data_IF_481364556929
#
_entry.id   IF_481364556929
#
_cell.length_a   1.000
_cell.length_b   1.000
_cell.length_c   1.000
_cell.angle_alpha   90.00
_cell.angle_beta   90.00
_cell.angle_gamma   90.00
#
_symmetry.space_group_name_H-M   'P 1'
#
loop_
_entity.id
_entity.type
_entity.pdbx_description
1 polymer ?
#
# COMPACT_ATOMS: atom_id res chain seq x y z
N UNK A 1 31.48 35.94 44.88
CA UNK A 1 30.57 36.04 43.42
C UNK A 1 31.35 35.53 42.48
N UNK A 2 30.79 34.28 42.12
CA UNK A 2 29.49 34.26 41.65
C UNK A 2 29.36 34.77 40.08
N UNK A 3 29.10 33.84 39.16
CA UNK A 3 28.32 33.08 38.96
C UNK A 3 28.39 32.15 37.83
N UNK A 4 28.53 30.46 38.07
CA UNK A 4 28.40 29.28 36.93
C UNK A 4 27.35 29.44 36.26
N UNK A 5 27.68 29.78 34.79
CA UNK A 5 26.63 29.50 33.74
C UNK A 5 26.12 28.19 34.16
N UNK A 6 24.82 27.70 34.44
CA UNK A 6 24.27 26.40 34.25
C UNK A 6 23.38 26.01 33.21
N UNK A 7 24.40 25.09 32.24
CA UNK A 7 23.48 24.53 31.21
C UNK A 7 22.00 23.97 31.43
N UNK A 8 21.53 24.05 32.10
CA UNK A 8 20.00 23.70 32.44
C UNK A 8 19.10 23.77 31.57
N UNK A 9 18.41 24.30 30.05
CA UNK A 9 17.62 24.79 29.95
C UNK A 9 17.56 24.24 28.56
N UNK A 10 18.39 23.21 27.95
CA UNK A 10 18.34 22.93 26.34
C UNK A 10 17.69 21.23 26.35
N UNK A 11 17.00 20.99 27.34
CA UNK A 11 16.50 19.64 27.48
C UNK A 11 14.82 19.68 28.23
N UNK A 12 14.19 19.89 27.64
CA UNK A 12 12.79 20.23 28.60
C UNK A 12 12.03 19.16 27.99
N UNK A 13 11.75 17.89 29.28
CA UNK A 13 11.58 16.49 28.94
C UNK A 13 9.99 16.55 29.25
N UNK A 14 9.21 16.94 28.28
CA UNK A 14 7.68 16.72 28.18
C UNK A 14 7.76 16.71 26.88
N UNK A 15 7.61 15.74 26.10
CA UNK A 15 7.15 15.74 23.97
C UNK A 15 5.88 14.79 25.26
N UNK A 16 5.03 15.18 25.71
CA UNK A 16 3.40 14.58 25.22
C UNK A 16 2.93 14.51 23.87
N UNK A 17 2.75 12.99 23.71
CA UNK A 17 2.06 12.52 22.27
C UNK A 17 1.37 13.46 22.13
N UNK A 18 0.08 14.29 23.24
CA UNK A 18 -0.94 14.71 22.81
C UNK A 18 -1.18 16.50 22.69
N UNK A 19 0.14 17.16 22.69
CA UNK A 19 0.99 18.22 23.18
C UNK A 19 0.54 18.37 24.66
N UNK A 20 1.20 20.06 24.06
CA UNK A 20 1.34 20.46 26.28
C UNK A 20 0.24 20.35 26.79
N UNK A 21 -0.19 20.46 28.40
CA UNK A 21 -1.51 20.00 29.11
C UNK A 21 -2.38 21.17 28.76
N UNK A 22 -2.07 22.46 28.00
CA UNK A 22 -3.07 23.21 27.67
C UNK A 22 -4.03 23.37 26.49
N UNK A 23 -2.74 22.61 25.14
CA UNK A 23 -3.08 22.04 23.72
C UNK A 23 -4.26 21.01 24.25
N UNK A 24 -3.88 20.09 25.27
CA UNK A 24 -4.51 18.80 25.69
C UNK A 24 -6.30 19.49 26.13
N UNK A 25 -6.51 20.19 27.18
CA UNK A 25 -7.12 21.02 27.55
C UNK A 25 -7.97 21.83 26.48
N UNK A 26 -7.31 22.27 25.51
CA UNK A 26 -8.10 22.93 24.24
C UNK A 26 -8.55 21.83 23.11
N UNK A 27 -8.25 20.91 23.15
CA UNK A 27 -8.69 19.96 22.27
C UNK A 27 -9.69 19.01 22.66
N UNK A 28 -9.81 18.83 23.82
CA UNK A 28 -11.12 18.19 24.92
C UNK A 28 -12.05 19.49 24.69
N UNK A 29 -11.72 20.38 25.04
CA UNK A 29 -13.19 21.58 24.77
C UNK A 29 -13.86 21.83 23.34
N UNK A 30 -12.35 21.49 22.43
CA UNK A 30 -13.67 21.39 20.93
C UNK A 30 -14.20 20.07 20.98
N UNK A 31 -13.82 18.86 21.49
CA UNK A 31 -14.72 17.79 20.79
C UNK A 31 -15.76 17.83 22.09
N UNK A 32 -15.71 18.35 23.32
CA UNK A 32 -17.02 18.78 23.63
C UNK A 32 -17.56 19.73 23.35
N UNK A 33 -17.50 20.56 22.48
CA UNK A 33 -18.69 21.52 21.66
C UNK A 33 -18.67 21.23 20.38
N UNK A 34 -18.36 20.23 19.75
CA UNK A 34 -18.49 20.31 18.47
C UNK A 34 -19.84 19.57 18.54
N UNK A 35 -20.76 20.09 17.13
CA UNK A 35 -22.10 19.68 16.84
C UNK A 35 -22.23 18.84 15.74
N UNK A 36 -22.05 17.79 15.44
CA UNK A 36 -21.93 17.55 14.01
C UNK A 36 -23.41 17.73 13.50
N UNK A 37 -24.35 18.24 13.72
CA UNK A 37 -26.02 17.73 13.06
C UNK A 37 -26.12 19.13 12.27
N UNK A 38 -25.42 20.47 12.69
CA UNK A 38 -25.50 21.07 11.41
C UNK A 38 -24.69 20.84 10.00
N UNK A 39 -23.62 19.48 9.80
CA UNK A 39 -22.86 19.51 9.19
C UNK A 39 -24.06 18.30 8.16
N UNK A 40 -24.13 17.72 8.93
CA UNK A 40 -25.22 16.00 8.12
C UNK A 40 -26.71 17.00 7.20
N UNK A 41 -27.30 18.11 8.20
CA UNK A 41 -28.62 18.82 7.96
C UNK A 41 -28.60 19.56 6.98
N UNK A 42 -27.32 20.82 7.14
CA UNK A 42 -27.21 21.37 6.09
C UNK A 42 -26.46 21.23 4.99
N UNK A 43 -25.07 20.76 5.29
CA UNK A 43 -23.93 20.53 4.20
C UNK A 43 -24.23 18.98 3.42
N UNK A 44 -24.47 17.87 4.13
CA UNK A 44 -24.01 16.75 3.63
C UNK A 44 -24.76 16.11 2.56
N UNK A 45 -26.42 16.57 2.71
CA UNK A 45 -27.07 16.66 1.82
C UNK A 45 -27.36 17.19 0.39
N UNK A 46 -26.59 17.83 0.01
CA UNK A 46 -26.27 19.18 -0.71
C UNK A 46 -24.76 19.20 -1.33
N UNK A 47 -23.95 17.42 -0.77
CA UNK A 47 -22.57 17.22 -1.42
C UNK A 47 -23.25 16.11 -2.76
N UNK A 48 -22.42 16.69 -3.65
CA UNK A 48 -22.72 15.93 -4.80
C UNK A 48 -22.87 14.46 -4.80
N UNK A 49 -21.80 14.13 -4.36
CA UNK A 49 -21.94 12.38 -3.81
C UNK A 49 -22.84 11.81 -2.81
N UNK A 50 -23.45 12.49 -1.70
CA UNK A 50 -24.41 11.81 -1.35
C UNK A 50 -26.12 12.42 -2.54
N UNK A 51 -26.18 13.08 -2.99
CA UNK A 51 -27.42 13.32 -4.25
C UNK A 51 -27.30 12.57 -4.92
N UNK A 52 -25.69 12.22 -5.53
CA UNK A 52 -25.96 10.72 -6.53
C UNK A 52 -26.05 9.38 -6.12
N UNK A 53 -25.72 9.28 -4.72
CA UNK A 53 -26.02 8.34 -4.20
C UNK A 53 -27.47 8.38 -4.06
N UNK A 54 -28.22 8.90 -3.75
CA UNK A 54 -29.89 9.29 -3.11
C UNK A 54 -30.56 8.90 -4.62
N UNK A 55 -30.05 9.55 -5.52
CA UNK A 55 -30.39 9.35 -7.06
C UNK A 55 -30.99 7.52 -7.71
N UNK A 56 -29.32 7.27 -6.96
CA UNK A 56 -29.15 5.79 -7.76
C UNK A 56 -29.37 5.00 -7.09
N UNK A 57 -30.01 4.58 -5.61
CA UNK A 57 -31.13 4.51 -4.40
C UNK A 57 -32.04 4.87 -5.06
N UNK A 58 -32.72 5.62 -5.45
CA UNK A 58 -33.90 5.96 -6.21
C UNK A 58 -34.34 5.33 -6.92
N UNK A 59 -33.60 4.69 -8.39
CA UNK A 59 -33.69 4.40 -9.01
C UNK A 59 -33.34 2.78 -9.13
N UNK A 60 -33.40 2.31 -8.15
CA UNK A 60 -33.94 0.63 -7.80
C UNK A 60 -35.33 0.63 -8.51
N UNK A 61 -35.50 -0.17 -9.56
CA UNK A 61 -36.78 -0.93 -9.81
C UNK A 61 -37.13 -2.21 -8.58
N UNK A 62 -38.42 -2.21 -8.77
CA UNK A 62 -38.82 -3.85 -7.99
C UNK A 62 -39.10 -4.69 -8.92
N UNK A 63 -39.24 -5.47 -8.53
CA UNK A 63 -39.09 -6.63 -9.23
C UNK A 63 -39.87 -7.30 -10.54
N UNK A 64 -39.54 -8.10 -11.70
CA UNK A 64 -40.03 -7.68 -12.92
C UNK A 64 -41.61 -8.83 -13.39
N UNK A 65 -42.78 -7.95 -13.76
CA UNK A 65 -43.79 -8.52 -14.10
C UNK A 65 -43.29 -8.38 -15.56
N UNK A 66 -43.99 -9.37 -16.71
CA UNK A 66 -43.75 -9.73 -17.76
C UNK A 66 -44.51 -8.89 -18.29
N UNK A 67 -43.87 -7.81 -19.80
CA UNK A 67 -44.90 -7.84 -20.74
C UNK A 67 -44.63 -6.71 -21.81
N UNK A 68 -44.63 -7.54 -22.72
CA UNK A 68 -44.25 -7.21 -24.43
C UNK A 68 -44.57 -5.33 -24.57
N UNK A 69 -43.62 -4.43 -25.26
CA UNK A 69 -44.01 -3.55 -26.25
C UNK A 69 -42.32 -3.37 -27.19
N UNK A 70 -42.34 -3.59 -28.12
CA UNK A 70 -41.32 -2.43 -28.76
C UNK A 70 -41.65 -1.15 -28.97
N UNK A 71 -40.63 0.26 -28.93
CA UNK A 71 -40.96 0.95 -30.10
C UNK A 71 -39.17 1.52 -30.51
N UNK A 72 -38.63 1.91 -31.38
CA UNK A 72 -37.69 1.87 -31.94
C UNK A 72 -36.68 3.49 -31.54
N UNK A 73 -35.55 3.05 -31.43
CA UNK A 73 -34.76 4.45 -31.62
C UNK A 73 -33.40 3.76 -31.30
N UNK A 74 -32.81 4.31 -33.04
CA UNK A 74 -31.72 3.67 -33.91
C UNK A 74 -30.25 4.29 -32.94
N UNK A 75 -29.81 3.57 -32.33
CA UNK A 75 -28.02 3.67 -31.93
C UNK A 75 -27.54 3.19 -32.53
N UNK A 76 -26.48 2.87 -33.40
CA UNK A 76 -25.81 2.25 -33.82
C UNK A 76 -25.16 1.39 -32.63
N UNK A 77 -25.27 0.16 -32.68
CA UNK A 77 -24.86 -1.13 -32.15
C UNK A 77 -23.53 -1.44 -32.40
N UNK A 78 -22.39 -1.44 -31.67
CA UNK A 78 -20.86 -1.55 -31.91
C UNK A 78 -21.30 -3.60 -31.94
N UNK A 79 -20.31 -3.83 -33.54
CA UNK A 79 -20.38 -4.82 -33.43
C UNK A 79 -20.15 -6.11 -32.33
N UNK A 80 -20.29 -7.25 -32.31
CA UNK A 80 -20.45 -8.05 -31.31
C UNK A 80 -18.88 -8.64 -31.89
N UNK A 81 -18.53 -8.12 -30.82
CA UNK A 81 -16.92 -8.48 -31.06
C UNK A 81 -15.80 -7.84 -30.43
N UNK A 82 -16.49 -6.39 -30.07
CA UNK A 82 -15.35 -5.50 -29.28
C UNK A 82 -15.85 -6.03 -27.52
N UNK A 83 -14.37 -6.49 -27.61
CA UNK A 83 -13.52 -7.30 -26.22
C UNK A 83 -13.13 -5.78 -25.54
N UNK A 84 -14.07 -5.40 -24.61
CA UNK A 84 -13.45 -4.26 -24.01
C UNK A 84 -12.76 -4.30 -23.63
N UNK A 85 -11.49 -3.76 -23.66
CA UNK A 85 -10.48 -3.40 -23.02
C UNK A 85 -10.50 -3.20 -21.52
N UNK A 86 -9.60 -3.68 -20.38
CA UNK A 86 -10.05 -3.04 -18.81
C UNK A 86 -9.53 -1.85 -19.01
N UNK A 87 -10.22 -0.78 -18.07
CA UNK A 87 -10.74 0.30 -17.50
C UNK A 87 -9.05 0.75 -17.36
N UNK A 88 -8.09 0.05 -16.67
CA UNK A 88 -7.10 0.46 -15.61
C UNK A 88 -6.11 -0.60 -16.16
N UNK A 89 -5.92 -1.97 -16.76
CA UNK A 89 -5.31 -2.71 -17.37
C UNK A 89 -5.03 -2.88 -19.04
N UNK A 90 -3.37 -4.13 -19.07
CA UNK A 90 -3.56 -4.32 -20.44
C UNK A 90 -4.30 -5.17 -20.59
N UNK A 91 -5.22 -5.11 -21.81
CA UNK A 91 -6.08 -6.48 -22.01
C UNK A 91 -5.37 -7.42 -22.38
N UNK A 92 -5.69 -9.12 -22.26
CA UNK A 92 -4.96 -10.03 -22.64
C UNK A 92 -4.40 -10.28 -23.85
N UNK A 93 -4.92 -9.73 -25.11
CA UNK A 93 -4.60 -9.72 -26.40
C UNK A 93 -4.31 -8.56 -26.76
N UNK A 94 -4.55 -7.38 -25.81
CA UNK A 94 -4.12 -6.11 -26.34
C UNK A 94 -2.23 -5.70 -26.53
N UNK A 95 -1.98 -5.49 -27.36
CA UNK A 95 -0.84 -5.09 -28.34
C UNK A 95 0.07 -4.29 -27.01
N UNK A 96 1.12 -4.55 -26.38
CA UNK A 96 2.05 -3.04 -25.60
C UNK A 96 1.73 -1.93 -26.27
N UNK A 97 2.37 -1.59 -27.16
CA UNK A 97 2.49 -0.46 -27.58
C UNK A 97 1.12 0.18 -27.88
N UNK A 98 -0.02 0.10 -28.12
CA UNK A 98 -1.47 0.71 -27.48
C UNK A 98 -1.99 0.76 -26.26
N UNK A 99 -1.38 -0.70 -25.58
CA UNK A 99 -2.01 -0.13 -24.19
C UNK A 99 -0.98 0.96 -23.52
N UNK A 100 0.31 0.87 -24.25
CA UNK A 100 1.32 2.34 -23.22
C UNK A 100 0.41 3.79 -24.32
N UNK A 101 -0.11 3.46 -25.10
CA UNK A 101 -0.37 4.66 -25.92
C UNK A 101 -1.84 5.14 -25.07
N UNK A 102 -2.34 3.96 -24.42
CA UNK A 102 -3.99 4.19 -24.07
C UNK A 102 -3.69 4.51 -22.53
N UNK A 103 -3.03 4.21 -21.52
CA UNK A 103 -2.43 4.25 -20.39
C UNK A 103 -1.42 4.90 -20.01
N UNK A 104 -0.89 6.20 -20.65
CA UNK A 104 0.19 6.77 -20.10
C UNK A 104 -0.07 6.90 -18.85
N UNK A 105 1.10 6.55 -17.53
CA UNK A 105 0.95 6.87 -16.27
C UNK A 105 1.63 8.90 -15.93
N UNK A 106 1.93 9.02 -16.81
CA UNK A 106 2.51 10.49 -16.56
C UNK A 106 0.98 11.88 -16.99
N UNK A 107 0.26 11.26 -17.76
CA UNK A 107 -1.60 12.12 -18.13
C UNK A 107 -2.37 11.21 -18.03
N UNK A 108 -2.07 9.88 -17.57
CA UNK A 108 -3.85 9.69 -17.08
C UNK A 108 -4.12 9.46 -15.73
N UNK A 109 -5.37 10.58 -15.57
CA UNK A 109 -5.86 10.55 -14.10
C UNK A 109 -6.23 10.08 -13.02
N UNK A 110 -6.10 10.12 -12.02
CA UNK A 110 -7.04 9.07 -10.95
C UNK A 110 -8.13 9.10 -10.92
N UNK A 111 -8.58 10.38 -11.66
CA UNK A 111 -10.53 10.46 -11.31
C UNK A 111 -10.74 9.54 -12.44
N UNK A 112 -9.61 9.14 -13.73
CA UNK A 112 -10.61 8.79 -15.01
C UNK A 112 -10.33 7.14 -15.01
N UNK A 113 -9.55 6.75 -14.06
CA UNK A 113 -9.44 5.00 -14.28
C UNK A 113 -9.18 4.48 -12.26
N UNK A 114 -9.21 5.20 -11.67
CA UNK A 114 -8.47 4.82 -9.99
C UNK A 114 -7.04 5.06 -10.27
N UNK A 115 -6.25 5.08 -8.67
CA UNK A 115 -5.25 5.11 -8.51
C UNK A 115 -3.94 4.25 -9.12
N UNK A 116 -4.22 3.56 -10.12
CA UNK A 116 -3.27 2.36 -10.37
C UNK A 116 -3.60 1.64 -12.12
N UNK A 117 -2.42 2.33 -12.72
CA UNK A 117 -2.43 0.94 -14.08
C UNK A 117 -1.92 -0.26 -13.63
N UNK A 118 -2.47 -1.69 -14.15
CA UNK A 118 -1.84 -2.48 -14.30
C UNK A 118 -1.29 -3.35 -15.09
N UNK A 119 -0.66 -4.21 -15.13
CA UNK A 119 -0.05 -5.20 -16.50
C UNK A 119 0.42 -6.45 -15.56
N UNK A 120 0.00 -7.09 -15.78
CA UNK A 120 0.17 -9.23 -15.46
C UNK A 120 0.82 -9.90 -16.67
N UNK A 121 1.75 -10.58 -16.21
CA UNK A 121 2.08 -11.63 -16.99
C UNK A 121 0.97 -12.02 -17.86
N UNK A 122 0.98 -12.76 -18.79
CA UNK A 122 -0.23 -13.52 -19.84
C UNK A 122 0.02 -14.48 -19.34
N UNK A 123 1.12 -15.56 -18.85
CA UNK A 123 0.79 -16.76 -18.38
C UNK A 123 0.63 -17.24 -17.23
N UNK A 124 0.65 -15.92 -16.53
CA UNK A 124 -0.07 -15.91 -15.12
C UNK A 124 -0.62 -17.77 -14.35
N UNK A 125 -1.73 -17.95 -15.22
CA UNK A 125 -2.32 -19.09 -14.90
C UNK A 125 -2.44 -20.21 -15.63
N UNK A 126 -0.50 -20.16 -16.49
CA UNK A 126 -0.57 -21.85 -17.19
C UNK A 126 -0.18 -23.05 -16.41
N UNK A 127 0.17 -22.90 -14.88
CA UNK A 127 1.07 -23.14 -14.17
C UNK A 127 0.27 -23.86 -12.60
N UNK A 128 -1.21 -23.15 -12.15
CA UNK A 128 -1.58 -23.17 -11.14
C UNK A 128 -2.76 -24.33 -11.21
N UNK A 129 -2.70 -25.62 -10.84
CA UNK A 129 -4.17 -26.53 -10.86
C UNK A 129 -4.56 -26.21 -9.86
N UNK A 130 -3.86 -25.92 -9.03
CA UNK A 130 -4.57 -25.63 -7.78
C UNK A 130 -4.61 -23.94 -6.79
N UNK A 131 -5.79 -23.46 -7.28
CA UNK A 131 -5.82 -22.03 -6.57
C UNK A 131 -6.04 -22.39 -4.75
N UNK A 132 -5.09 -22.05 -4.11
CA UNK A 132 -5.11 -22.10 -2.92
C UNK A 132 -5.75 -20.53 -2.95
N UNK A 133 -7.22 -20.60 -2.63
CA UNK A 133 -7.69 -19.60 -2.27
C UNK A 133 -6.67 -18.85 -1.06
N UNK A 134 -6.77 -17.70 -1.37
CA UNK A 134 -5.53 -17.03 -0.51
C UNK A 134 -6.92 -15.90 0.12
N UNK A 135 -6.73 -16.92 1.84
CA UNK A 135 -7.91 -16.17 2.76
C UNK A 135 -7.23 -14.62 3.01
N UNK A 136 -7.30 -13.67 2.49
CA UNK A 136 -7.04 -12.15 3.07
C UNK A 136 -7.82 -11.90 4.10
N UNK A 137 -8.92 -12.13 4.25
CA UNK A 137 -10.26 -11.70 5.37
C UNK A 137 -9.59 -12.55 6.48
N UNK A 138 -9.60 -14.23 6.82
CA UNK A 138 -8.26 -14.83 7.73
C UNK A 138 -7.51 -14.08 8.52
N UNK A 139 -6.80 -14.09 7.36
CA UNK A 139 -4.92 -13.09 7.43
C UNK A 139 -4.92 -11.71 8.23
N UNK A 140 -6.22 -10.43 7.58
CA UNK A 140 -6.00 -9.46 8.37
C UNK A 140 -6.85 -9.57 9.59
N UNK A 141 -7.99 -9.96 9.73
CA UNK A 141 -8.69 -10.20 11.11
C UNK A 141 -7.51 -11.13 12.19
N UNK A 142 -6.77 -11.96 11.96
CA UNK A 142 -6.00 -12.75 12.81
C UNK A 142 -4.70 -12.01 13.02
N UNK A 143 -3.90 -10.91 11.94
CA UNK A 143 -3.15 -10.62 11.62
C UNK A 143 -3.16 -9.31 13.20
N UNK A 144 -4.39 -8.34 12.71
CA UNK A 144 -4.56 -7.47 13.57
C UNK A 144 -4.63 -7.63 15.28
N UNK A 145 -5.31 -9.27 15.18
CA UNK A 145 -4.98 -9.81 16.27
C UNK A 145 -3.34 -9.66 17.31
N UNK A 146 -2.34 -10.52 16.46
CA UNK A 146 -1.21 -10.10 17.01
C UNK A 146 -0.85 -9.09 17.08
N UNK A 147 -1.09 -7.85 16.23
CA UNK A 147 -0.87 -6.80 16.77
C UNK A 147 -1.33 -5.93 17.96
N UNK A 148 -2.34 -6.31 17.93
CA UNK A 148 -3.34 -6.04 19.33
C UNK A 148 -2.65 -6.35 20.48
N UNK A 149 -1.81 -7.72 20.31
CA UNK A 149 -1.36 -8.39 21.41
C UNK A 149 -0.38 -7.99 21.96
N UNK A 150 0.80 -7.82 20.65
CA UNK A 150 2.01 -6.99 21.05
C UNK A 150 1.50 -5.95 21.21
N UNK A 151 0.98 -4.76 20.97
CA UNK A 151 0.34 -3.41 21.75
C UNK A 151 0.45 -3.75 23.15
N UNK A 152 -0.58 -4.38 23.53
CA UNK A 152 -0.67 -4.65 24.73
C UNK A 152 0.47 -5.17 25.95
N UNK A 153 1.44 -6.07 24.90
CA UNK A 153 2.76 -6.35 25.57
C UNK A 153 3.31 -5.13 25.88
N UNK A 154 3.61 -4.45 24.97
CA UNK A 154 4.53 -3.24 24.53
C UNK A 154 4.20 -2.50 26.00
N UNK A 155 3.01 -1.98 25.53
CA UNK A 155 2.24 -0.89 27.29
C UNK A 155 2.81 -1.84 28.29
N UNK A 156 2.50 -2.75 28.80
CA UNK A 156 3.02 -3.32 30.02
C UNK A 156 4.47 -3.22 30.13
N UNK A 157 5.42 -3.83 29.08
CA UNK A 157 6.95 -3.67 29.31
C UNK A 157 7.04 -2.29 29.51
N UNK A 158 6.54 -1.29 28.83
CA UNK A 158 6.79 0.43 29.74
C UNK A 158 6.21 0.62 30.62
N UNK A 159 5.19 0.20 31.34
CA UNK A 159 4.84 0.49 32.69
C UNK A 159 5.83 -0.10 33.16
N UNK A 160 5.87 -1.34 33.43
CA UNK A 160 7.71 -1.93 34.13
C UNK A 160 8.50 -1.57 34.16
N UNK A 161 8.86 -0.88 33.10
CA UNK A 161 10.16 -0.01 33.30
C UNK A 161 9.80 1.36 33.94
N UNK A 162 8.66 1.81 33.47
CA UNK A 162 8.87 3.19 34.15
C UNK A 162 8.72 3.27 35.85
N UNK A 163 7.90 2.19 35.94
CA UNK A 163 7.82 1.52 37.61
C UNK A 163 8.93 1.28 38.22
N UNK A 164 10.03 0.60 37.83
CA UNK A 164 11.49 0.35 38.12
C UNK A 164 12.11 1.38 38.60
N UNK A 165 11.64 2.68 37.90
CA UNK A 165 12.39 4.21 38.05
C UNK A 165 14.23 4.04 37.59
N UNK A 166 14.42 2.98 36.74
CA UNK A 166 15.61 2.79 35.31
C UNK A 166 15.86 3.49 34.97
N UNK A 167 16.82 4.39 34.91
CA UNK A 167 17.06 5.60 34.08
C UNK A 167 17.47 5.48 32.55
N UNK A 168 17.42 3.94 32.46
CA UNK A 168 18.32 3.47 30.91
C UNK A 168 17.33 2.84 30.77
N UNK A 169 17.01 3.19 29.35
CA UNK A 169 15.66 2.13 28.22
C UNK A 169 16.20 1.46 28.04
N UNK A 170 17.77 1.12 27.72
CA UNK A 170 18.48 -0.05 26.93
C UNK A 170 18.01 -1.46 27.28
N UNK A 171 17.59 -1.99 28.47
CA UNK A 171 17.04 -3.18 28.93
C UNK A 171 15.59 -3.07 28.57
N UNK A 172 14.91 -2.63 28.26
CA UNK A 172 13.17 -2.32 27.57
C UNK A 172 13.60 -2.39 26.41
N UNK A 173 14.36 -1.78 25.41
CA UNK A 173 14.64 -2.00 24.09
C UNK A 173 14.92 -3.10 23.63
N UNK A 174 15.79 -4.04 24.54
CA UNK A 174 16.10 -5.84 24.61
C UNK A 174 15.09 -6.21 24.67
N UNK A 175 14.27 -5.81 25.57
CA UNK A 175 12.90 -7.08 25.72
C UNK A 175 11.92 -6.70 24.54
N UNK A 176 11.73 -5.89 23.74
CA UNK A 176 11.11 -5.19 23.22
C UNK A 176 11.01 -6.03 21.84
N UNK A 177 12.91 -5.84 21.20
CA UNK A 177 13.16 -6.33 20.49
C UNK A 177 13.16 -8.03 20.46
N UNK A 178 12.88 -8.95 21.52
CA UNK A 178 12.52 -9.84 21.82
C UNK A 178 11.30 -10.44 20.96
N UNK A 179 10.15 -9.59 21.14
CA UNK A 179 8.71 -9.51 20.97
C UNK A 179 8.32 -8.94 19.30
N UNK A 180 9.61 -7.83 19.10
CA UNK A 180 9.20 -7.58 17.58
C UNK A 180 9.98 -8.83 16.52
N UNK A 181 10.82 -9.68 16.94
CA UNK A 181 10.55 -11.04 16.36
C UNK A 181 9.46 -11.96 16.24
N UNK A 182 9.14 -11.81 17.47
CA UNK A 182 8.46 -13.01 17.24
C UNK A 182 6.87 -12.48 16.54
N UNK A 183 6.84 -11.44 16.87
CA UNK A 183 5.83 -10.75 16.18
C UNK A 183 5.45 -10.49 14.48
N UNK A 184 6.80 -10.56 14.02
CA UNK A 184 7.45 -10.39 12.69
C UNK A 184 7.35 -12.22 12.16
N UNK A 185 8.08 -12.90 13.08
CA UNK A 185 8.31 -14.47 12.70
C UNK A 185 5.82 -14.97 12.51
N UNK A 186 5.45 -14.36 13.32
CA UNK A 186 4.22 -15.04 13.70
C UNK A 186 3.20 -14.50 12.42
N UNK A 187 3.23 -13.12 11.96
CA UNK A 187 2.90 -12.64 10.99
C UNK A 187 2.86 -13.47 9.65
N UNK A 188 4.55 -13.41 9.67
CA UNK A 188 4.75 -14.28 8.27
C UNK A 188 4.31 -16.11 8.12
N UNK A 189 4.58 -16.54 9.23
CA UNK A 189 4.15 -17.95 9.47
C UNK A 189 2.37 -18.13 9.25
N UNK A 190 1.79 -16.56 9.61
CA UNK A 190 0.31 -16.79 9.27
C UNK A 190 -0.12 -16.70 7.76
N UNK A 191 0.60 -15.65 7.18
CA UNK A 191 0.73 -14.95 5.94
C UNK A 191 0.85 -16.26 4.84
N UNK A 192 1.75 -17.05 5.14
CA UNK A 192 1.84 -18.80 4.51
C UNK A 192 0.66 -19.68 4.44
N UNK A 193 0.18 -19.72 5.69
CA UNK A 193 -0.91 -20.59 6.16
C UNK A 193 -2.07 -19.96 5.59
N UNK A 194 -2.46 -18.47 4.70
CA UNK A 194 -3.06 -18.01 4.61
C UNK A 194 -3.21 -17.79 2.90
N UNK A 195 -2.03 -17.85 2.44
CA UNK A 195 -1.61 -17.90 1.57
C UNK A 195 -1.05 -16.55 0.80
N UNK A 196 -1.22 -15.45 1.94
CA UNK A 196 -0.54 -14.21 1.78
C UNK A 196 1.10 -14.01 1.67
N UNK A 197 1.35 -14.65 0.32
CA UNK A 197 2.96 -15.02 0.13
C UNK A 197 3.62 -13.74 -1.03
N UNK A 198 2.91 -13.25 -1.79
CA UNK A 198 3.61 -12.13 -2.48
C UNK A 198 4.51 -11.07 -1.80
N UNK A 199 5.11 -10.63 -2.72
CA UNK A 199 5.68 -9.28 -2.33
C UNK A 199 6.04 -8.71 -3.74
N UNK A 200 6.51 -7.09 -3.34
CA UNK A 200 6.99 -6.20 -4.48
C UNK A 200 8.10 -5.41 -4.18
N UNK A 201 9.06 -5.28 -5.27
CA UNK A 201 10.14 -4.37 -5.20
C UNK A 201 9.39 -2.90 -5.68
N UNK A 202 9.85 -1.55 -4.98
CA UNK A 202 9.43 -0.81 -5.15
C UNK A 202 10.09 0.11 -5.72
N UNK A 203 9.98 1.06 -6.52
CA UNK A 203 10.38 1.90 -7.52
C UNK A 203 9.36 3.83 -7.38
N UNK A 204 10.21 4.63 -7.65
CA UNK A 204 9.78 6.14 -7.44
C UNK A 204 10.12 6.88 -8.80
N UNK A 205 10.02 6.80 -10.05
CA UNK A 205 10.20 7.17 -10.77
C UNK A 205 9.76 8.52 -11.04
N UNK A 206 10.43 9.88 -11.20
CA UNK A 206 9.88 11.42 -11.53
C UNK A 206 9.13 11.29 -12.71
N UNK A 207 8.10 12.14 -12.61
CA UNK A 207 6.93 12.51 -13.54
C UNK A 207 7.39 12.61 -15.24
N UNK A 208 8.83 13.67 -15.18
CA UNK A 208 9.04 13.12 -16.65
C UNK A 208 9.79 11.74 -17.19
N UNK A 209 9.71 10.49 -16.19
CA UNK A 209 10.30 9.60 -16.66
C UNK A 209 9.78 8.36 -16.24
N UNK A 210 8.22 8.92 -15.86
CA UNK A 210 7.55 7.89 -15.38
C UNK A 210 7.13 7.06 -16.44
N UNK A 211 6.95 7.24 -17.72
CA UNK A 211 6.72 6.98 -19.29
C UNK A 211 7.16 5.56 -19.29
N UNK A 212 8.63 6.53 -19.62
CA UNK A 212 9.80 5.50 -20.09
C UNK A 212 10.31 4.48 -19.00
N UNK A 213 10.28 4.53 -17.92
CA UNK A 213 10.24 3.29 -16.70
C UNK A 213 9.19 2.43 -17.32
N UNK A 214 7.58 3.26 -17.07
CA UNK A 214 6.71 2.18 -16.99
C UNK A 214 6.78 1.16 -18.84
N UNK A 215 7.14 1.74 -19.85
CA UNK A 215 7.16 0.74 -20.83
C UNK A 215 8.42 -0.04 -20.67
N UNK A 216 9.70 0.45 -20.02
CA UNK A 216 10.36 -0.96 -19.83
C UNK A 216 10.33 -2.09 -18.82
N UNK A 217 9.16 -1.77 -17.86
CA UNK A 217 8.93 -2.67 -16.70
C UNK A 217 7.34 -3.43 -17.57
N UNK A 218 6.73 -3.00 -18.68
CA UNK A 218 5.76 -3.42 -19.38
C UNK A 218 6.25 -4.55 -20.09
N UNK A 219 7.24 -4.50 -21.02
CA UNK A 219 7.75 -5.00 -21.76
C UNK A 219 8.23 -5.98 -21.46
N UNK A 220 9.07 -5.92 -20.44
CA UNK A 220 9.73 -7.16 -19.44
C UNK A 220 8.72 -8.04 -18.72
N UNK A 221 7.66 -7.20 -17.99
CA UNK A 221 6.81 -8.28 -17.40
C UNK A 221 6.09 -9.28 -18.23
N UNK A 222 5.48 -8.32 -19.91
CA UNK A 222 4.57 -9.62 -20.95
C UNK A 222 5.09 -10.45 -21.27
N UNK A 223 6.83 -10.29 -21.22
CA UNK A 223 8.36 -10.94 -21.87
C UNK A 223 8.45 -12.04 -20.55
N UNK A 224 7.86 -11.92 -19.43
CA UNK A 224 8.29 -12.81 -18.24
C UNK A 224 9.62 -12.82 -17.76
N UNK A 225 10.37 -11.65 -17.85
CA UNK A 225 11.41 -11.36 -17.70
C UNK A 225 11.78 -10.43 -16.40
N UNK A 226 10.55 -10.20 -15.77
CA UNK A 226 9.92 -9.74 -14.47
C UNK A 226 9.18 -10.73 -13.88
N UNK A 227 8.78 -10.57 -12.96
CA UNK A 227 7.56 -11.08 -11.99
C UNK A 227 6.37 -10.99 -12.55
N UNK A 228 5.45 -11.81 -11.64
CA UNK A 228 4.05 -11.78 -12.26
C UNK A 228 2.79 -10.98 -13.01
N UNK A 229 3.13 -9.40 -11.76
CA UNK A 229 2.92 -8.32 -12.44
C UNK A 229 3.35 -7.27 -12.01
N UNK A 230 2.70 -6.08 -12.42
CA UNK A 230 3.16 -4.61 -11.91
C UNK A 230 1.85 -3.74 -11.94
N UNK A 231 2.49 -2.82 -11.27
CA UNK A 231 1.26 -1.46 -11.31
C UNK A 231 2.44 -0.06 -10.77
N UNK A 232 1.43 0.82 -11.79
CA UNK A 232 2.03 2.28 -11.47
C UNK A 232 0.48 3.33 -11.29
N UNK A 233 1.27 4.10 -10.33
CA UNK A 233 0.21 5.03 -9.61
C UNK A 233 0.08 6.24 -10.76
N UNK A 234 -1.20 6.05 -11.27
CA UNK A 234 -1.82 7.36 -11.86
C UNK A 234 -1.30 9.17 -11.58
N UNK A 235 -1.77 9.91 -12.63
CA UNK A 235 -1.33 11.40 -12.36
C UNK A 235 -2.92 11.65 -10.91
N UNK A 236 -2.34 11.65 -10.08
CA UNK A 236 -3.33 12.85 -8.90
C UNK A 236 -3.24 14.24 -9.04
N UNK A 237 -2.60 14.63 -10.24
CA UNK A 237 -2.51 16.36 -9.94
C UNK A 237 -1.28 16.51 -8.99
N UNK A 238 -0.52 15.67 -8.14
CA UNK A 238 0.47 16.55 -7.81
C UNK A 238 2.09 16.16 -8.96
N UNK A 239 3.28 16.57 -8.54
CA UNK A 239 4.48 16.57 -8.90
C UNK A 239 5.60 15.94 -8.18
N UNK A 240 4.55 14.89 -7.59
CA UNK A 240 5.28 13.67 -7.23
C UNK A 240 6.20 12.52 -7.95
N UNK A 241 7.29 11.66 -7.10
CA UNK A 241 7.36 10.38 -7.86
C UNK A 241 6.02 9.62 -8.20
N UNK A 242 6.26 9.07 -8.79
CA UNK A 242 5.01 7.85 -8.70
C UNK A 242 5.50 6.64 -8.76
N UNK A 243 4.89 5.96 -7.69
CA UNK A 243 5.04 4.92 -7.08
C UNK A 243 4.77 3.74 -8.05
N UNK A 244 5.62 2.82 -8.03
CA UNK A 244 5.71 1.69 -8.96
C UNK A 244 6.64 0.50 -9.13
N UNK A 245 5.17 -0.47 -8.53
CA UNK A 245 5.49 -1.61 -8.00
C UNK A 245 5.56 -2.81 -8.53
N UNK A 246 6.79 -3.70 -8.94
CA UNK A 246 6.81 -4.87 -9.49
C UNK A 246 6.83 -5.94 -8.47
N UNK A 247 5.76 -6.80 -8.60
CA UNK A 247 5.16 -7.94 -7.80
C UNK A 247 6.46 -9.26 -7.97
N UNK A 248 6.54 -9.73 -7.30
CA UNK A 248 7.01 -11.47 -7.57
C UNK A 248 5.69 -12.41 -6.34
N UNK A 249 5.75 -13.74 -6.45
CA UNK A 249 4.64 -14.47 -6.66
C UNK A 249 4.77 -14.92 -4.76
N UNK A 250 5.95 -15.33 -4.87
CA UNK A 250 6.46 -15.75 -3.37
C UNK A 250 8.09 -14.59 -3.03
N UNK A 251 7.43 -14.37 -1.55
CA UNK A 251 9.01 -12.99 -1.19
C UNK A 251 9.60 -13.98 -0.22
N UNK A 252 9.58 -16.01 0.31
CA UNK A 252 10.35 -16.39 0.20
C UNK A 252 11.57 -16.87 -0.76
N UNK A 253 10.97 -16.85 -2.11
CA UNK A 253 11.35 -17.40 -3.16
C UNK A 253 12.43 -16.29 -3.59
N UNK A 254 13.91 -16.23 -2.39
CA UNK A 254 14.68 -15.46 -2.50
C UNK A 254 15.51 -15.50 -4.31
N UNK A 255 15.32 -16.71 -4.95
CA UNK A 255 16.04 -16.43 -6.13
C UNK A 255 15.48 -16.01 -7.09
N UNK A 256 13.88 -15.78 -7.08
CA UNK A 256 13.08 -15.30 -8.15
C UNK A 256 13.04 -13.81 -7.22
N UNK A 257 13.04 -13.22 -6.38
CA UNK A 257 13.53 -11.41 -5.69
C UNK A 257 14.79 -11.50 -6.39
N UNK A 258 15.48 -11.98 -6.74
CA UNK A 258 17.10 -11.83 -6.96
C UNK A 258 17.11 -11.59 -8.52
N UNK A 259 16.56 -12.75 -9.01
CA UNK A 259 16.17 -12.72 -11.06
C UNK A 259 15.47 -11.24 -11.02
N UNK A 260 14.07 -11.14 -10.43
CA UNK A 260 13.36 -9.88 -10.51
C UNK A 260 14.59 -8.67 -10.58
N UNK A 261 14.80 -8.70 -9.64
CA UNK A 261 16.06 -7.27 -9.28
C UNK A 261 17.26 -7.21 -9.99
N UNK A 262 17.73 -8.29 -10.62
CA UNK A 262 19.02 -8.48 -11.77
C UNK A 262 18.56 -7.84 -13.00
N UNK A 263 16.88 -8.31 -13.54
CA UNK A 263 16.74 -7.43 -14.63
C UNK A 263 16.31 -6.23 -14.20
N UNK A 264 15.69 -5.67 -13.21
CA UNK A 264 15.68 -4.02 -13.26
C UNK A 264 16.87 -3.36 -12.97
N UNK A 265 18.15 -4.33 -12.96
CA UNK A 265 19.20 -3.63 -13.18
C UNK A 265 19.97 -3.50 -14.08
N UNK A 266 19.94 -4.83 -14.98
CA UNK A 266 19.89 -4.69 -16.35
C UNK A 266 19.09 -4.09 -17.60
N UNK A 267 17.93 -3.46 -17.10
CA UNK A 267 17.45 -2.58 -17.76
C UNK A 267 17.18 -1.27 -17.21
N UNK A 268 18.21 -1.04 -16.25
CA UNK A 268 19.09 0.70 -16.06
C UNK A 268 18.28 0.78 -15.06
N UNK A 269 17.04 0.39 -14.07
CA UNK A 269 15.56 0.98 -13.69
C UNK A 269 16.06 1.24 -12.42
N UNK A 270 17.52 0.48 -11.87
CA UNK A 270 18.09 0.23 -10.46
C UNK A 270 19.40 0.95 -10.43
N UNK A 271 19.87 2.35 -9.61
CA UNK A 271 21.20 2.47 -9.83
C UNK A 271 22.00 1.98 -8.98
N UNK A 272 22.86 1.48 -9.40
CA UNK A 272 23.32 0.81 -8.20
C UNK A 272 24.62 1.74 -6.78
N UNK A 273 24.76 2.36 -8.28
CA UNK A 273 26.02 3.52 -7.22
C UNK A 273 25.35 4.02 -6.58
N UNK A 274 24.04 4.53 -6.64
CA UNK A 274 23.40 5.81 -5.82
C UNK A 274 23.33 5.02 -4.21
N UNK A 275 23.38 6.32 -3.38
CA UNK A 275 23.65 5.93 -1.78
C UNK A 275 22.12 4.78 -1.51
N UNK A 276 21.14 5.47 -2.08
CA UNK A 276 19.89 4.83 -1.44
C UNK A 276 19.55 3.78 -2.87
N UNK A 277 19.29 2.43 -2.13
CA UNK A 277 18.90 1.37 -3.03
C UNK A 277 17.31 1.10 -3.22
N UNK A 278 16.59 0.28 -3.95
CA UNK A 278 15.13 0.05 -3.98
C UNK A 278 14.67 -0.99 -2.63
N UNK A 279 13.79 -1.26 -1.76
CA UNK A 279 13.23 -1.62 -1.38
C UNK A 279 12.08 -2.75 -1.89
N UNK A 280 12.06 -3.88 -0.95
CA UNK A 280 11.22 -4.82 -1.34
C UNK A 280 10.42 -5.15 0.02
N UNK A 281 8.67 -5.59 -0.57
CA UNK A 281 8.20 -5.47 0.23
C UNK A 281 7.25 -6.71 0.39
N UNK A 282 6.97 -7.80 1.54
CA UNK A 282 6.06 -8.62 1.62
C UNK A 282 4.57 -7.84 1.37
N UNK A 283 3.45 -8.48 0.93
CA UNK A 283 2.02 -8.15 0.85
C UNK A 283 1.46 -8.25 2.40
N UNK A 284 2.15 -9.21 2.94
CA UNK A 284 1.54 -9.59 4.55
C UNK A 284 1.73 -7.63 5.01
N UNK A 285 2.42 -7.38 4.98
CA UNK A 285 3.09 -6.16 5.87
C UNK A 285 2.17 -4.80 4.98
N UNK A 286 1.75 -5.07 3.81
CA UNK A 286 1.03 -4.16 3.33
C UNK A 286 -0.36 -4.12 3.91
N UNK A 287 -0.81 -5.37 4.02
CA UNK A 287 -2.83 -6.04 4.50
C UNK A 287 -2.68 -5.17 5.47
N UNK A 288 -1.89 -5.48 6.60
CA UNK A 288 -1.46 -5.16 8.05
C UNK A 288 -1.31 -3.97 8.47
N UNK A 289 -1.06 -2.76 7.48
CA UNK A 289 -0.56 -1.46 6.86
C UNK A 289 0.44 -1.21 7.63
N UNK A 290 1.73 -1.89 8.21
CA UNK A 290 3.04 -1.94 8.40
C UNK A 290 3.57 -1.00 7.33
N UNK A 291 3.40 0.06 8.05
CA UNK A 291 4.27 1.33 7.22
C UNK A 291 5.65 1.63 7.61
N UNK A 292 6.80 2.71 7.46
CA UNK A 292 8.14 2.65 7.47
C UNK A 292 7.79 2.96 8.85
N UNK A 293 6.71 4.31 9.69
CA UNK A 293 6.97 4.77 11.15
C UNK A 293 5.60 3.94 11.69
N UNK A 294 5.58 2.35 12.21
CA UNK A 294 4.99 2.02 12.33
C UNK A 294 5.15 1.83 13.94
N UNK A 295 3.83 1.67 14.92
CA UNK A 295 4.06 1.84 15.80
C UNK A 295 4.47 0.67 16.71
N UNK A 296 4.84 -0.31 16.10
CA UNK A 296 5.54 -1.75 16.45
C UNK A 296 6.70 -1.75 16.41
N UNK A 297 7.35 -0.90 15.58
CA UNK A 297 8.90 -1.13 15.04
C UNK A 297 9.52 -1.68 14.28
N UNK A 298 9.01 -2.18 13.81
CA UNK A 298 8.77 -3.72 12.45
C UNK A 298 9.65 -2.85 11.53
N UNK A 299 10.77 -3.37 10.87
CA UNK A 299 10.95 -2.97 9.77
C UNK A 299 10.21 -2.88 8.58
N UNK A 300 9.74 -1.91 8.22
CA UNK A 300 8.50 -2.72 7.02
C UNK A 300 9.20 -2.62 5.40
N UNK A 301 10.60 -3.51 5.32
CA UNK A 301 10.80 -3.86 4.16
C UNK A 301 11.88 -5.41 4.73
N UNK A 302 11.44 -5.98 3.63
CA UNK A 302 12.30 -7.71 4.23
C UNK A 302 13.68 -7.17 3.40
N UNK A 303 13.32 -6.70 2.25
CA UNK A 303 14.83 -6.69 1.44
C UNK A 303 15.30 -5.41 1.12
N UNK A 304 16.88 -5.14 0.69
CA UNK A 304 17.38 -3.57 -0.16
C UNK A 304 17.67 -4.33 -0.96
N UNK A 305 17.76 -3.59 -2.15
CA UNK A 305 18.56 -4.30 -3.27
C UNK A 305 20.18 -3.67 -3.28
N UNK A 306 20.67 -3.28 -2.56
CA UNK A 306 22.11 -3.09 -1.52
C UNK A 306 22.45 -4.77 -1.34
N UNK A 307 21.49 -4.79 -0.18
CA UNK A 307 21.57 -6.24 0.53
C UNK A 307 21.55 -7.76 -0.30
N UNK A 308 20.85 -7.65 -1.64
CA UNK A 308 20.45 -8.47 -2.79
C UNK A 308 21.61 -8.65 -3.26
N UNK A 309 22.00 -7.41 -3.90
CA UNK A 309 22.95 -7.31 -4.94
C UNK A 309 24.60 -7.81 -4.12
N UNK A 310 24.56 -7.37 -2.63
CA UNK A 310 25.88 -8.10 -1.99
C UNK A 310 25.54 -9.13 -1.53
N UNK A 311 24.84 -10.32 -1.92
CA UNK A 311 24.50 -11.49 -1.22
C UNK A 311 24.43 -11.62 0.22
N UNK A 312 24.01 -10.63 0.53
CA UNK A 312 24.13 -10.37 2.17
C UNK A 312 22.11 -11.35 2.60
N UNK A 313 21.47 -11.38 1.90
CA UNK A 313 20.09 -12.16 2.11
C UNK A 313 19.78 -13.92 1.83
#
# INVERSE_FOLDING_TARGET
MATTIQDTDLFSDESSFYGDDTQITHYEDLADSYDPEPYWVETHPHLLTTIQHDALVSAQPSPPSKTTAALKEEECLPPIGSRRLPRNARGRNEPVPEFLARLPPSTTKEESIGPWIFVSEPDRRKGVDQEEEEDLASFVAKGTELLREFEEKKSKLEEEHDRSGAKSKAPLTRKLNVHRRALEEDIFALARENGVISGKWMLFPSVGRVDAVWKAVVEATVDGELGDGAKVATDAGDRRARGMMIYTKDYEDIEDVRRVLGKLVELELVNTEQRMGIYYKADAFTYLRILGDNPYGLKASLYSSKDVLAGKV
#
